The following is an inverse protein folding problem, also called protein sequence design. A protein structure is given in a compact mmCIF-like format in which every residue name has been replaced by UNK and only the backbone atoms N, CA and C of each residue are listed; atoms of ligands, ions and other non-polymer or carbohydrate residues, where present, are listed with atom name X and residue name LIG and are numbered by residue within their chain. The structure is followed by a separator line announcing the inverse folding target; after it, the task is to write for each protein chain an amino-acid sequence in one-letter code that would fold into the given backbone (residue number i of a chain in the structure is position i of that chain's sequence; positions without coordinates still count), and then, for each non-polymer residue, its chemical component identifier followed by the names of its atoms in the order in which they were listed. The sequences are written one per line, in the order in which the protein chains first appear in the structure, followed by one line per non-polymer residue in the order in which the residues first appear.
data_IF_178787508469
#
_entry.id   IF_178787508469
#
_cell.length_a   1.000
_cell.length_b   1.000
_cell.length_c   1.000
_cell.angle_alpha   90.00
_cell.angle_beta   90.00
_cell.angle_gamma   90.00
#
_symmetry.space_group_name_H-M   'P 1'
#
loop_
_entity.id
_entity.type
_entity.pdbx_description
1 polymer ?
#
# COMPACT_ATOMS: atom_id res chain seq x y z
N UNK A 1 18.46 46.09 10.29
CA UNK A 1 17.14 45.89 9.45
C UNK A 1 17.16 45.08 8.51
N UNK A 2 17.60 43.57 8.76
CA UNK A 2 16.16 42.61 8.66
C UNK A 2 16.14 42.38 6.98
N UNK A 3 16.40 41.24 6.38
CA UNK A 3 15.66 39.86 6.08
C UNK A 3 16.40 39.28 5.56
N UNK A 4 17.50 38.21 5.56
CA UNK A 4 17.60 37.10 5.45
C UNK A 4 16.11 36.19 5.61
N UNK A 5 16.29 35.93 4.49
CA UNK A 5 15.28 35.03 4.01
C UNK A 5 15.61 33.55 4.10
N UNK A 6 14.92 33.23 5.76
CA UNK A 6 14.83 31.99 5.20
C UNK A 6 13.97 31.14 4.61
N UNK A 7 14.16 30.80 3.83
CA UNK A 7 13.79 29.78 2.84
C UNK A 7 13.73 28.38 3.37
N UNK A 8 12.67 28.11 4.06
CA UNK A 8 12.48 26.44 4.22
C UNK A 8 12.71 25.19 3.42
N UNK A 9 14.18 25.17 3.33
CA UNK A 9 14.35 24.09 3.08
C UNK A 9 13.30 22.92 3.03
N UNK A 10 12.05 22.59 2.73
CA UNK A 10 11.43 21.57 2.49
C UNK A 10 12.47 20.40 2.86
N UNK A 11 12.83 19.31 3.66
CA UNK A 11 13.59 18.75 3.06
C UNK A 11 12.96 17.40 2.12
N UNK A 12 13.17 17.14 1.37
CA UNK A 12 12.62 15.76 0.59
C UNK A 12 12.57 15.02 1.03
N UNK A 13 11.37 14.09 1.42
CA UNK A 13 11.41 12.73 2.35
C UNK A 13 12.77 11.54 1.58
N UNK A 14 13.63 11.19 2.62
CA UNK A 14 14.49 10.38 2.09
C UNK A 14 13.24 9.02 1.34
N UNK A 15 13.84 8.64 0.11
CA UNK A 15 13.55 7.73 -0.47
C UNK A 15 12.70 6.64 0.06
N UNK A 16 13.51 5.91 1.42
CA UNK A 16 12.82 5.12 2.35
C UNK A 16 11.47 5.49 2.93
N UNK A 17 12.04 7.33 3.50
CA UNK A 17 10.30 7.51 3.99
C UNK A 17 9.42 7.83 3.02
N UNK A 18 9.40 7.95 1.65
CA UNK A 18 8.28 7.82 0.51
C UNK A 18 7.94 6.52 0.51
N UNK A 19 8.81 5.04 0.37
CA UNK A 19 8.71 4.67 0.16
C UNK A 19 7.44 3.66 1.28
N UNK A 20 7.72 3.96 2.63
CA UNK A 20 7.23 3.44 4.23
C UNK A 20 5.69 4.22 4.05
N UNK A 21 5.95 5.65 3.76
CA UNK A 21 4.88 6.09 3.36
C UNK A 21 3.80 5.53 2.40
N UNK A 22 3.75 5.15 0.68
CA UNK A 22 3.40 4.10 0.08
C UNK A 22 3.13 3.01 0.21
N UNK A 23 4.18 2.04 1.47
CA UNK A 23 3.21 0.60 1.55
C UNK A 23 1.87 0.89 2.83
N UNK A 24 2.22 2.34 3.58
CA UNK A 24 1.17 2.74 4.11
C UNK A 24 -0.36 2.84 3.70
N UNK A 25 0.27 3.47 2.33
CA UNK A 25 -1.51 3.80 1.84
C UNK A 25 -1.61 2.24 0.87
N UNK A 26 -0.74 1.75 0.53
CA UNK A 26 -1.25 0.71 -0.05
C UNK A 26 -2.16 -0.88 1.16
N UNK A 27 -1.65 -0.76 1.71
CA UNK A 27 -2.26 -1.19 3.32
C UNK A 27 -3.69 -0.75 3.71
N UNK A 28 -3.52 0.61 4.02
CA UNK A 28 -5.38 1.23 4.03
C UNK A 28 -5.88 0.96 2.85
N UNK A 29 -5.55 1.12 1.92
CA UNK A 29 -5.93 0.88 0.23
C UNK A 29 -6.97 -0.66 0.54
N UNK A 30 -5.60 -1.46 0.39
CA UNK A 30 -6.50 -2.96 0.55
C UNK A 30 -7.77 -2.81 1.60
N UNK A 31 -6.87 -2.32 3.54
CA UNK A 31 -8.56 -2.84 3.69
C UNK A 31 -9.54 -1.63 3.66
N UNK A 32 -9.58 -0.46 3.75
CA UNK A 32 -10.54 0.15 2.80
C UNK A 32 -11.25 -0.36 2.10
N UNK A 33 -10.71 -1.03 0.86
CA UNK A 33 -11.63 -1.91 -0.26
C UNK A 33 -12.31 -3.15 0.83
N UNK A 34 -11.18 -3.92 1.48
CA UNK A 34 -12.30 -4.68 2.04
C UNK A 34 -13.47 -4.19 2.75
N UNK A 35 -13.80 -3.29 3.68
CA UNK A 35 -14.31 -2.66 4.58
C UNK A 35 -15.66 -2.46 3.91
N UNK A 36 -15.41 -1.56 2.87
CA UNK A 36 -16.15 -0.79 1.47
C UNK A 36 -16.67 -0.88 0.12
N UNK A 37 -16.08 -2.21 -0.19
CA UNK A 37 -16.14 -2.39 -1.52
C UNK A 37 -15.68 -1.75 -2.35
N UNK A 38 -15.95 -2.13 -3.84
CA UNK A 38 -15.86 -1.19 -5.19
C UNK A 38 -16.17 0.48 -4.98
N UNK A 39 -17.52 0.29 -4.59
CA UNK A 39 -18.14 1.73 -4.56
C UNK A 39 -18.09 2.65 -3.45
N UNK A 40 -17.54 2.46 -1.91
CA UNK A 40 -17.12 2.85 -1.17
C UNK A 40 -15.33 3.19 -1.32
N UNK A 41 -14.56 2.84 -2.29
CA UNK A 41 -13.42 2.58 -2.38
C UNK A 41 -12.98 3.87 -3.60
N UNK A 42 -12.35 5.03 -2.98
CA UNK A 42 -11.74 6.43 -3.70
C UNK A 42 -10.46 6.83 -3.04
N UNK A 43 -10.22 7.70 -3.94
CA UNK A 43 -9.24 8.37 -3.28
C UNK A 43 -9.21 9.53 -2.33
N UNK A 44 -10.38 9.84 -2.50
CA UNK A 44 -11.08 10.68 -1.01
C UNK A 44 -11.50 9.81 0.56
N UNK A 45 -11.92 8.81 0.21
CA UNK A 45 -11.69 8.19 1.32
C UNK A 45 -11.01 7.55 1.77
N UNK A 46 -9.51 7.24 1.18
CA UNK A 46 -8.46 6.60 1.63
C UNK A 46 -8.04 7.74 2.39
N UNK A 47 -7.78 9.09 1.17
CA UNK A 47 -7.14 10.46 2.16
C UNK A 47 -7.72 10.54 3.62
N UNK A 48 -9.20 10.55 3.45
CA UNK A 48 -9.91 10.92 4.58
C UNK A 48 -9.27 9.29 6.08
N UNK A 49 -9.61 8.52 5.71
CA UNK A 49 -8.85 7.02 6.77
C UNK A 49 -7.41 7.17 7.08
N UNK A 50 -6.56 8.07 6.08
CA UNK A 50 -5.33 8.11 6.39
C UNK A 50 -5.13 9.96 7.31
N UNK A 51 -5.85 9.97 7.14
CA UNK A 51 -5.75 11.77 7.84
C UNK A 51 -4.78 12.81 7.28
N UNK A 52 -4.89 12.34 5.82
CA UNK A 52 -4.22 13.23 5.22
C UNK A 52 -5.14 14.00 4.21
N UNK A 53 -4.35 15.32 3.31
CA UNK A 53 -4.75 16.06 2.51
C UNK A 53 -4.81 15.29 1.11
N UNK A 54 -6.03 15.40 0.35
CA UNK A 54 -5.75 14.47 -1.04
C UNK A 54 -4.73 14.25 -1.97
N UNK A 55 -4.46 16.22 -1.94
CA UNK A 55 -3.37 16.65 -2.65
C UNK A 55 -1.98 16.28 -1.97
N UNK A 56 -1.69 15.85 -0.68
CA UNK A 56 -0.65 14.78 -0.78
C UNK A 56 -1.02 13.61 -0.79
N UNK A 57 -2.16 12.77 -0.67
CA UNK A 57 -1.94 11.14 -1.67
C UNK A 57 -1.86 11.40 -2.67
N UNK A 58 -2.09 12.83 -3.87
CA UNK A 58 -1.99 12.42 -4.95
C UNK A 58 -0.03 12.54 -5.17
N UNK A 59 1.02 13.13 -4.25
CA UNK A 59 2.44 12.81 -4.49
C UNK A 59 2.84 11.29 -4.42
N UNK A 60 1.86 10.47 -4.34
CA UNK A 60 2.01 9.00 -4.16
C UNK A 60 1.35 8.00 -4.95
N UNK A 61 0.34 8.64 -5.60
CA UNK A 61 -0.99 7.79 -6.79
C UNK A 61 -1.22 8.54 -7.21
N UNK A 62 -1.29 8.22 -8.85
CA UNK A 62 -1.92 9.15 -9.59
C UNK A 62 -3.36 9.25 -10.23
N UNK A 63 -4.17 7.72 -9.69
CA UNK A 63 -5.62 7.89 -9.92
C UNK A 63 -6.00 6.49 -9.10
N UNK A 64 -7.11 6.21 -9.08
CA UNK A 64 -8.07 5.08 -8.31
C UNK A 64 -7.70 3.79 -9.11
N UNK A 65 -7.50 3.89 -10.44
CA UNK A 65 -7.15 2.65 -11.01
C UNK A 65 -5.73 2.00 -10.82
N UNK A 66 -5.00 3.56 -10.76
CA UNK A 66 -3.74 2.43 -10.95
C UNK A 66 -3.27 2.49 -9.09
N UNK A 67 -3.57 3.46 -7.94
CA UNK A 67 -3.59 2.37 -6.85
C UNK A 67 -4.58 1.25 -6.47
N UNK A 68 -5.51 0.76 -7.38
CA UNK A 68 -6.20 -0.69 -7.12
C UNK A 68 -5.07 -1.72 -8.12
N UNK A 69 -4.21 -1.20 -8.87
CA UNK A 69 -3.43 -2.00 -9.28
C UNK A 69 -2.22 -2.26 -8.46
N UNK A 70 -1.72 -0.93 -7.85
CA UNK A 70 -0.85 -1.38 -7.02
C UNK A 70 -0.85 -2.07 -5.97
N UNK A 71 -2.30 -1.93 -5.16
CA UNK A 71 -2.77 -2.97 -4.03
C UNK A 71 -2.40 -4.52 -4.64
N UNK A 72 -3.51 -4.52 -5.78
CA UNK A 72 -3.13 -6.09 -6.30
C UNK A 72 -2.16 -6.59 -6.34
N UNK A 73 -1.20 -5.87 -7.11
CA UNK A 73 -0.12 -6.38 -7.59
C UNK A 73 0.97 -7.30 -6.09
N UNK A 74 0.87 -5.95 -5.39
CA UNK A 74 1.79 -6.18 -3.80
C UNK A 74 1.08 -7.21 -3.28
N UNK A 75 -0.38 -7.71 -2.70
CA UNK A 75 -1.14 -8.19 -2.36
C UNK A 75 -0.78 -9.66 -2.88
N UNK A 76 -0.89 -10.12 -4.16
CA UNK A 76 -0.80 -11.31 -5.32
C UNK A 76 0.49 -11.49 -5.25
N UNK A 77 1.82 -10.73 -5.23
CA UNK A 77 2.99 -11.27 -4.69
C UNK A 77 3.27 -11.69 -3.44
N UNK A 78 2.71 -10.89 -2.29
CA UNK A 78 2.50 -11.38 -0.88
C UNK A 78 2.45 -12.91 -1.04
N UNK A 79 0.85 -13.36 -1.46
CA UNK A 79 0.16 -14.08 -1.17
C UNK A 79 1.27 -15.39 -1.76
N UNK A 80 1.68 -15.77 -2.88
CA UNK A 80 2.39 -15.67 -3.79
C UNK A 80 3.74 -16.27 -3.16
N UNK A 81 4.21 -15.07 -2.78
CA UNK A 81 5.39 -15.63 -1.97
C UNK A 81 5.27 -16.71 -0.30
N UNK A 82 4.23 -15.72 0.27
CA UNK A 82 3.88 -16.73 1.38
C UNK A 82 3.03 -18.06 1.20
N UNK A 83 2.64 -18.42 -0.11
CA UNK A 83 2.68 -19.85 -0.43
C UNK A 83 3.86 -20.66 -0.76
N UNK A 84 4.34 -20.17 -1.43
CA UNK A 84 6.22 -20.98 -2.05
C UNK A 84 7.02 -21.53 -0.74
N UNK A 85 7.02 -20.33 0.27
CA UNK A 85 7.38 -21.01 1.77
C UNK A 85 6.39 -21.89 2.55
N UNK A 86 5.65 -22.10 2.16
CA UNK A 86 4.52 -23.37 2.59
C UNK A 86 5.17 -24.67 1.75
N UNK A 87 5.00 -24.14 0.34
CA UNK A 87 5.40 -25.44 -0.35
C UNK A 87 6.86 -26.28 -0.43
N UNK A 88 7.55 -24.87 -0.03
CA UNK A 88 9.40 -25.47 0.18
C UNK A 88 9.54 -26.14 1.51
N UNK A 89 8.39 -25.59 2.58
CA UNK A 89 8.94 -26.16 3.75
C UNK A 89 7.41 -27.75 3.96
N UNK A 90 6.98 -27.51 3.41
CA UNK A 90 6.10 -28.61 3.32
C UNK A 90 7.34 -29.90 3.14
N UNK A 91 6.99 -31.22 4.35
CA UNK A 91 7.18 -32.18 4.55
C UNK A 91 5.45 -33.51 4.32
N UNK A 92 5.49 -34.42 3.46
CA UNK A 92 4.13 -35.19 3.52
C UNK A 92 3.19 -35.27 2.36
N UNK A 93 2.46 -35.86 2.43
CA UNK A 93 1.29 -36.17 1.36
C UNK A 93 1.17 -34.89 0.35
N UNK A 94 1.02 -34.41 -0.99
CA UNK A 94 0.33 -33.54 -1.28
C UNK A 94 -0.98 -32.77 -1.38
N UNK A 95 -1.90 -33.68 -0.53
CA UNK A 95 -2.96 -33.37 -0.06
C UNK A 95 -3.06 -32.43 1.43
N UNK A 96 -2.35 -32.92 2.08
CA UNK A 96 -1.82 -31.85 3.07
C UNK A 96 -1.80 -30.80 2.94
N UNK A 97 -0.59 -30.39 1.85
CA UNK A 97 -0.09 -29.29 1.04
C UNK A 97 -1.37 -28.40 0.58
N UNK A 98 -2.25 -29.23 -0.31
CA UNK A 98 -3.37 -28.65 -0.50
C UNK A 98 -3.59 -27.76 -0.06
N UNK A 99 -4.85 -28.73 1.13
CA UNK A 99 -5.17 -27.81 2.72
C UNK A 99 -4.06 -26.56 3.11
N UNK A 100 -3.27 -26.33 2.98
CA UNK A 100 -2.06 -25.34 3.52
C UNK A 100 -2.15 -24.03 2.66
N UNK A 101 -2.49 -24.37 1.39
CA UNK A 101 -2.40 -23.12 0.79
C UNK A 101 -3.98 -22.76 0.38
N UNK A 102 -5.14 -23.16 0.37
CA UNK A 102 -6.60 -22.85 0.33
C UNK A 102 -7.36 -22.56 1.32
#
# INVERSE_FOLDING_TARGET
MSSEQNKKKTRSRSPTKKAQQFERILEAGKKLFLDKGRDGFSLRSLAKMLEMNQNNLYNYVDSKRELWIAIRNKFFTQYKDENLDIIESHEGPNVDLLLKIF
#
